data_IF_094628371266
#
_entry.id   IF_094628371266
#
_cell.length_a   1.000
_cell.length_b   1.000
_cell.length_c   1.000
_cell.angle_alpha   90.00
_cell.angle_beta   90.00
_cell.angle_gamma   90.00
#
_symmetry.space_group_name_H-M   'P 1'
#
loop_
_entity.id
_entity.type
_entity.pdbx_description
1 polymer ?
#
# COMPACT_ATOMS: atom_id res chain seq x y z
N UNK A 1 -12.32 -14.38 22.00
CA UNK A 1 -10.93 -14.05 21.77
C UNK A 1 -11.09 -12.87 20.64
N UNK A 2 -10.45 -11.56 20.40
CA UNK A 2 -10.10 -11.14 19.22
C UNK A 2 -9.24 -11.54 18.63
N UNK A 3 -9.06 -12.54 17.46
CA UNK A 3 -8.41 -12.58 16.62
C UNK A 3 -7.21 -11.61 16.06
N UNK A 4 -6.31 -11.99 16.97
CA UNK A 4 -5.43 -10.50 15.93
C UNK A 4 -4.81 -10.68 14.82
N UNK A 5 -5.41 -9.85 14.35
CA UNK A 5 -4.94 -9.99 12.12
C UNK A 5 -3.55 -10.12 12.19
N UNK A 6 -2.75 -11.41 11.91
CA UNK A 6 -1.61 -11.59 12.04
C UNK A 6 -0.73 -10.00 11.18
N UNK A 7 0.08 -9.74 11.58
CA UNK A 7 0.94 -8.28 11.65
C UNK A 7 1.08 -8.46 9.80
N UNK A 8 0.36 -8.92 9.02
CA UNK A 8 0.80 -9.44 7.78
C UNK A 8 2.18 -8.85 6.64
N UNK A 9 2.10 -7.58 6.99
CA UNK A 9 3.40 -7.13 6.48
C UNK A 9 4.81 -7.95 6.77
N UNK A 10 4.68 -8.23 8.37
CA UNK A 10 6.06 -8.73 8.63
C UNK A 10 6.43 -9.83 8.42
N UNK A 11 5.23 -11.29 7.85
CA UNK A 11 5.04 -12.32 7.23
C UNK A 11 5.73 -11.67 5.52
N UNK A 12 5.36 -11.00 4.75
CA UNK A 12 5.67 -10.30 4.03
C UNK A 12 7.06 -10.08 3.50
N UNK A 13 7.76 -9.05 4.83
CA UNK A 13 8.91 -8.87 4.87
C UNK A 13 9.71 -10.16 5.47
N UNK A 14 9.70 -11.04 6.09
CA UNK A 14 10.53 -12.22 6.00
C UNK A 14 10.61 -13.10 5.50
N UNK A 15 9.90 -13.22 3.71
CA UNK A 15 9.51 -13.92 3.16
C UNK A 15 10.57 -13.42 2.18
N UNK A 16 10.39 -12.08 1.70
CA UNK A 16 10.99 -11.77 0.77
C UNK A 16 12.53 -11.27 1.33
N UNK A 17 12.90 -11.44 2.60
CA UNK A 17 14.31 -11.27 2.75
C UNK A 17 14.74 -12.49 2.48
N UNK A 18 14.14 -13.99 2.91
CA UNK A 18 14.47 -15.27 2.93
C UNK A 18 15.02 -15.83 1.49
N UNK A 19 13.74 -15.44 0.49
CA UNK A 19 14.03 -14.98 -1.05
C UNK A 19 15.28 -14.23 -1.52
N UNK A 20 15.26 -13.02 -1.13
CA UNK A 20 16.07 -12.04 -2.09
C UNK A 20 17.71 -11.79 -1.55
N UNK A 21 17.43 -12.27 0.02
CA UNK A 21 18.90 -11.94 1.07
C UNK A 21 19.09 -10.55 1.20
N UNK A 22 18.50 -9.50 0.90
CA UNK A 22 18.32 -8.24 0.71
C UNK A 22 17.66 -7.57 2.37
N UNK A 23 18.27 -6.46 2.75
CA UNK A 23 17.78 -6.32 3.78
C UNK A 23 16.13 -5.20 3.64
N UNK A 24 15.70 -5.25 4.48
CA UNK A 24 13.93 -4.35 4.28
C UNK A 24 13.69 -4.34 5.71
N UNK A 25 13.40 -2.72 5.40
CA UNK A 25 13.17 -1.79 6.22
C UNK A 25 11.59 -2.02 6.51
N UNK A 26 10.92 -2.17 7.83
CA UNK A 26 9.44 -1.73 8.41
C UNK A 26 9.36 -0.86 9.03
N UNK A 27 8.02 -0.09 9.09
CA UNK A 27 8.11 0.39 10.05
C UNK A 27 8.37 2.20 9.68
N UNK A 28 8.81 2.03 8.23
CA UNK A 28 8.85 3.54 7.61
C UNK A 28 7.59 4.57 7.62
N UNK A 29 7.80 5.32 7.41
CA UNK A 29 6.45 6.57 7.83
C UNK A 29 5.95 6.93 6.16
N UNK A 30 5.05 7.49 6.25
CA UNK A 30 4.48 7.91 4.92
C UNK A 30 5.04 9.07 3.80
N UNK A 31 5.88 9.90 4.66
CA UNK A 31 6.54 10.88 3.85
C UNK A 31 7.97 10.26 3.44
N UNK A 32 8.87 9.03 4.25
CA UNK A 32 9.70 8.64 3.67
C UNK A 32 8.98 7.18 2.26
N UNK A 33 8.24 6.53 2.39
CA UNK A 33 7.29 6.21 1.23
C UNK A 33 7.24 7.21 -0.47
N UNK A 34 7.01 8.20 0.06
CA UNK A 34 6.74 9.36 -0.54
C UNK A 34 7.93 9.89 -1.24
N UNK A 35 8.62 10.06 -0.29
CA UNK A 35 10.34 10.36 -0.77
C UNK A 35 10.62 9.48 -1.56
N UNK A 36 10.96 7.52 -1.45
CA UNK A 36 11.19 6.98 -1.61
C UNK A 36 10.44 6.99 -3.65
N UNK A 37 9.39 7.14 -3.67
CA UNK A 37 8.99 6.64 -4.63
C UNK A 37 9.26 8.22 -5.62
N UNK A 38 9.33 9.18 -5.13
CA UNK A 38 10.18 10.17 -6.22
C UNK A 38 11.02 10.19 -6.41
N UNK A 39 12.01 9.31 -5.89
CA UNK A 39 13.19 8.98 -6.09
C UNK A 39 13.43 7.60 -7.37
N UNK A 40 12.04 7.31 -7.80
CA UNK A 40 12.38 6.38 -8.37
C UNK A 40 12.21 4.57 -7.89
N UNK A 41 11.62 4.24 -6.49
CA UNK A 41 11.62 3.47 -5.85
C UNK A 41 10.09 2.81 -6.59
N UNK A 42 10.21 1.32 -6.97
CA UNK A 42 9.09 0.83 -7.55
C UNK A 42 8.68 -0.20 -6.29
N UNK A 43 7.38 -0.54 -6.67
CA UNK A 43 6.48 -1.63 -6.08
C UNK A 43 7.09 -1.37 -4.49
N UNK A 44 6.37 -0.74 -3.63
CA UNK A 44 6.21 -0.29 -2.44
C UNK A 44 5.45 -1.30 -1.60
N UNK A 45 5.63 -2.50 -0.57
CA UNK A 45 4.75 -3.05 -0.41
C UNK A 45 4.25 -2.05 1.37
N UNK A 46 2.69 -1.79 1.15
CA UNK A 46 2.37 -0.71 2.10
C UNK A 46 0.87 -1.56 2.70
N UNK A 47 1.00 -1.71 3.88
CA UNK A 47 -0.47 -1.78 4.64
C UNK A 47 -1.20 -0.98 5.66
N UNK A 48 -2.47 -0.78 5.07
CA UNK A 48 -3.35 0.11 5.46
C UNK A 48 -4.43 0.04 6.09
N UNK A 49 -5.36 0.32 7.21
CA UNK A 49 -6.48 0.35 7.52
C UNK A 49 -7.53 0.28 6.73
N UNK A 50 -8.39 -0.96 6.08
CA UNK A 50 -8.77 -0.86 5.55
C UNK A 50 -10.50 -2.14 5.92
N UNK A 51 -11.53 -0.47 5.97
CA UNK A 51 -13.12 -1.11 5.75
C UNK A 51 -12.66 -1.88 7.85
N UNK A 52 -12.97 -2.53 8.10
CA UNK A 52 -13.18 -3.33 9.23
C UNK A 52 -11.86 -3.92 9.43
N UNK A 53 -10.97 -4.00 8.54
CA UNK A 53 -9.55 -5.08 8.58
C UNK A 53 -8.25 -4.45 8.09
N UNK A 54 -7.12 -4.85 7.78
CA UNK A 54 -6.13 -4.43 7.39
C UNK A 54 -5.83 -4.79 5.51
N UNK A 55 -5.18 -3.95 4.70
CA UNK A 55 -4.76 -4.44 3.33
C UNK A 55 -3.56 -4.14 3.04
N UNK A 56 -3.44 -4.62 2.32
CA UNK A 56 -1.83 -4.71 1.64
C UNK A 56 -2.04 -4.58 0.14
N UNK A 57 -1.34 -3.05 -0.33
CA UNK A 57 -1.35 -2.58 -1.71
C UNK A 57 0.32 -2.81 -2.03
N UNK A 58 0.24 -2.57 -3.16
CA UNK A 58 1.72 -2.05 -3.80
C UNK A 58 2.12 -0.64 -4.48
N UNK A 59 2.39 -0.06 -3.79
CA UNK A 59 2.29 1.67 -4.22
C UNK A 59 3.38 1.42 -5.52
N UNK A 60 3.11 2.02 -6.49
CA UNK A 60 4.11 2.18 -7.70
C UNK A 60 4.33 3.57 -7.99
N UNK A 61 3.79 4.79 -7.67
CA UNK A 61 3.16 5.82 -8.47
C UNK A 61 3.16 6.99 -7.68
N UNK A 62 3.56 8.00 -7.42
CA UNK A 62 2.86 8.97 -6.76
C UNK A 62 3.25 10.29 -7.55
N UNK A 63 1.99 10.83 -7.56
CA UNK A 63 1.61 12.34 -8.63
C UNK A 63 1.53 13.74 -7.30
N UNK A 64 1.31 14.48 -7.95
CA UNK A 64 1.02 15.77 -7.35
C UNK A 64 -0.38 15.91 -6.30
N UNK A 65 -0.81 15.09 -6.55
CA UNK A 65 -2.84 14.67 -5.97
C UNK A 65 -3.38 13.13 -5.73
N UNK A 66 -2.38 12.27 -6.01
CA UNK A 66 -2.42 10.71 -5.82
C UNK A 66 -1.55 9.70 -5.97
N UNK A 67 -1.48 8.56 -4.79
CA UNK A 67 -0.94 7.54 -5.14
C UNK A 67 -1.46 6.60 -6.25
N UNK A 68 -0.73 5.96 -7.18
CA UNK A 68 -1.02 4.36 -8.00
C UNK A 68 -0.43 3.34 -7.34
N UNK A 69 -1.55 2.24 -7.06
CA UNK A 69 -0.94 1.24 -6.68
C UNK A 69 -1.50 -0.35 -7.52
N UNK A 70 -1.02 -1.06 -7.34
CA UNK A 70 -1.49 -2.79 -7.28
C UNK A 70 -2.30 -2.85 -5.80
N UNK A 71 -3.78 -3.78 -6.26
CA UNK A 71 -4.96 -3.69 -5.30
C UNK A 71 -4.59 -5.57 -5.49
N UNK A 72 -4.01 -6.63 -4.46
CA UNK A 72 -4.48 -7.76 -4.62
C UNK A 72 -5.83 -8.46 -4.69
N UNK A 73 -6.74 -7.29 -4.26
CA UNK A 73 -8.11 -7.12 -4.47
C UNK A 73 -8.86 -7.05 -5.24
N UNK A 74 -8.56 -7.52 -6.73
CA UNK A 74 -8.73 -7.06 -7.66
C UNK A 74 -9.99 -7.08 -7.83
N UNK A 75 -10.34 -5.82 -8.50
CA UNK A 75 -12.48 -5.73 -9.04
C UNK A 75 -12.16 -5.74 -10.39
N UNK A 76 -13.21 -6.25 -10.93
CA UNK A 76 -13.33 -6.58 -12.72
C UNK A 76 -14.31 -4.96 -12.68
N UNK A 77 -14.02 -3.77 -12.35
CA UNK A 77 -15.07 -2.62 -12.34
C UNK A 77 -13.92 -2.32 -13.23
N UNK A 78 -14.75 -1.41 -14.28
CA UNK A 78 -13.93 -0.43 -15.42
C UNK A 78 -13.17 0.51 -15.38
N UNK A 79 -12.51 0.92 -15.84
CA UNK A 79 -11.39 2.01 -15.39
C UNK A 79 -12.16 3.19 -15.38
N UNK A 80 -11.67 4.01 -14.77
CA UNK A 80 -12.29 5.24 -14.37
C UNK A 80 -13.51 4.97 -12.77
N UNK A 81 -14.11 4.15 -12.39
CA UNK A 81 -15.00 3.07 -11.91
C UNK A 81 -14.69 4.50 -10.46
N UNK A 82 -15.24 5.03 -9.64
CA UNK A 82 -15.21 4.93 -8.03
C UNK A 82 -15.49 4.25 -7.29
N UNK A 83 -14.58 3.43 -6.26
CA UNK A 83 -14.97 2.24 -6.04
C UNK A 83 -14.94 3.19 -4.28
N UNK A 84 -16.17 2.58 -3.61
CA UNK A 84 -15.91 2.71 -1.84
C UNK A 84 -16.12 1.91 -1.39
N UNK A 85 -16.81 1.59 -0.25
CA UNK A 85 -16.78 0.91 0.74
C UNK A 85 -16.45 -0.53 0.58
N UNK A 86 -16.00 -1.61 1.15
CA UNK A 86 -15.74 -1.54 2.60
C UNK A 86 -14.31 -0.67 2.95
N UNK A 87 -13.47 -0.49 1.66
CA UNK A 87 -12.06 0.16 1.77
C UNK A 87 -12.85 1.70 1.41
N UNK A 88 -11.48 2.59 1.84
CA UNK A 88 -11.06 3.85 1.07
C UNK A 88 -11.73 3.97 -0.41
N UNK A 89 -12.05 5.12 -0.71
CA UNK A 89 -12.34 5.85 -1.70
C UNK A 89 -11.54 5.90 -2.56
N UNK A 90 -11.31 5.20 -4.31
CA UNK A 90 -10.25 4.78 -4.62
C UNK A 90 -10.51 5.20 -6.27
N UNK A 91 -10.01 5.14 -7.18
CA UNK A 91 -10.54 4.77 -9.05
C UNK A 91 -9.87 3.85 -9.06
N UNK A 92 -10.55 3.06 -10.17
CA UNK A 92 -9.71 1.94 -11.27
C UNK A 92 -8.89 2.48 -12.34
N UNK A 93 -7.92 2.77 -12.11
CA UNK A 93 -7.49 2.83 -13.71
C UNK A 93 -7.12 1.90 -14.88
N UNK A 94 -6.25 1.23 -14.37
CA UNK A 94 -5.95 -0.11 -15.89
C UNK A 94 -5.25 -1.12 -15.39
N UNK A 95 -5.43 -2.31 -15.86
CA UNK A 95 -4.45 -3.50 -14.91
C UNK A 95 -4.87 -3.99 -14.16
N UNK A 96 -5.59 -4.11 -13.45
CA UNK A 96 -5.54 -3.98 -11.76
C UNK A 96 -4.92 -3.12 -11.14
N UNK A 97 -4.36 -1.87 -11.63
CA UNK A 97 -3.93 -0.29 -10.87
C UNK A 97 -5.29 0.33 -10.48
N UNK A 98 -5.41 1.26 -9.16
CA UNK A 98 -5.87 1.60 -8.80
C UNK A 98 -5.71 2.59 -8.37
N UNK A 99 -6.01 4.65 -8.06
CA UNK A 99 -5.50 5.35 -7.17
C UNK A 99 -6.46 6.24 -6.48
N UNK A 100 -5.42 6.36 -5.41
CA UNK A 100 -6.24 7.32 -4.66
C UNK A 100 -5.84 8.52 -3.98
N UNK A 101 -6.71 9.66 -3.46
CA UNK A 101 -6.09 10.94 -2.95
C UNK A 101 -4.97 10.78 -1.96
N UNK A 102 -3.53 11.76 -2.21
CA UNK A 102 -2.31 11.28 -1.68
C UNK A 102 -3.12 11.97 -0.38
N UNK A 103 -3.91 12.99 -0.26
CA UNK A 103 -4.04 13.25 1.28
C UNK A 103 -4.98 11.98 2.18
N UNK A 104 -5.99 11.13 1.35
CA UNK A 104 -6.19 10.40 2.24
C UNK A 104 -5.12 9.16 2.40
N UNK A 105 -4.02 8.88 1.32
CA UNK A 105 -3.15 7.83 1.85
C UNK A 105 -2.72 7.90 3.41
N UNK A 106 -2.10 9.25 3.08
CA UNK A 106 -1.28 9.85 4.63
C UNK A 106 -2.26 9.95 5.59
N UNK A 107 -3.53 10.05 5.61
CA UNK A 107 -4.69 9.92 6.52
C UNK A 107 -4.65 8.53 7.04
N UNK A 108 -4.81 7.62 6.43
CA UNK A 108 -4.74 5.78 6.35
C UNK A 108 -3.54 5.41 7.06
N UNK A 109 -2.83 5.91 6.27
CA UNK A 109 -1.22 6.15 7.40
C UNK A 109 -0.68 6.19 8.33
N UNK A 110 -1.54 7.36 9.07
CA UNK A 110 -1.35 7.86 9.77
C UNK A 110 -2.31 7.11 11.27
N UNK A 111 -3.59 6.47 10.61
CA UNK A 111 -4.12 5.80 11.77
C UNK A 111 -3.37 3.78 12.12
N UNK A 112 -2.38 3.86 11.53
CA UNK A 112 -1.10 2.77 11.88
C UNK A 112 -0.81 1.97 10.21
N UNK A 113 -0.75 2.76 9.53
CA UNK A 113 -0.01 2.05 7.97
C UNK A 113 1.14 1.61 8.43
N UNK A 114 1.56 0.59 7.81
CA UNK A 114 2.63 0.45 7.84
C UNK A 114 3.36 0.06 6.31
N UNK A 115 4.80 0.02 6.33
CA UNK A 115 5.58 -0.28 4.62
C UNK A 115 6.79 -0.62 4.83
N UNK A 116 7.25 -1.03 3.75
CA UNK A 116 8.05 -2.18 3.75
C UNK A 116 8.99 -1.66 2.46
N UNK A 117 10.00 -1.23 2.54
CA UNK A 117 11.23 -0.68 1.64
C UNK A 117 11.86 -1.50 1.79
N UNK A 118 12.47 -1.77 0.53
CA UNK A 118 14.10 -2.47 -0.20
C UNK A 118 14.95 -1.82 0.32
N UNK A 119 15.92 -2.14 0.87
CA UNK A 119 17.25 -1.38 1.61
C UNK A 119 18.29 -1.16 -0.22
N UNK A 120 18.71 0.10 -0.68
CA UNK A 120 19.54 -0.33 -1.14
C UNK A 120 20.91 -0.90 -1.49
#
# INVERSE_FOLDING_TARGET
>A
MPSEIPDTIETSRSLYQALTARPVRLGISSEEVLRALAQGAKGILVELPWGEGRHQIVVTQVDARRIRFFNAQRTDAPAGTVLGAPGPERRVEANGEESMDLVRFVALFAQGGKAMLQGA
#
